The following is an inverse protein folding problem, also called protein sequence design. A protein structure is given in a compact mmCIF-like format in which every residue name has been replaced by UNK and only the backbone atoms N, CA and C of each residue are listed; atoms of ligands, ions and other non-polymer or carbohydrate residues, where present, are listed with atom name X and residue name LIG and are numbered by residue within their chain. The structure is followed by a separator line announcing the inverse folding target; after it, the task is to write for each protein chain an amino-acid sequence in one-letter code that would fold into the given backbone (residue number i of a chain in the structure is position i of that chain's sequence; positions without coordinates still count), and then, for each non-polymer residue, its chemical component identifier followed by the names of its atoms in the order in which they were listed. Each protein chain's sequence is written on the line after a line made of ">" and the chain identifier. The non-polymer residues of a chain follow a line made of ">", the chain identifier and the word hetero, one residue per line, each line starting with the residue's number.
data_IF_696759047899
#
_entry.id   IF_696759047899
#
_cell.length_a   1.000
_cell.length_b   1.000
_cell.length_c   1.000
_cell.angle_alpha   90.00
_cell.angle_beta   90.00
_cell.angle_gamma   90.00
#
_symmetry.space_group_name_H-M   'P 1'
#
loop_
_entity.id
_entity.type
_entity.pdbx_description
1 polymer ?
#
# COMPACT_ATOMS: atom_id res chain seq x y z
N UNK A 1 -1.22 -2.95 -8.26
CA UNK A 1 -1.78 -2.66 -7.23
C UNK A 1 -2.28 -1.53 -7.90
N UNK A 2 -1.93 -1.02 -8.30
CA UNK A 2 -2.74 0.43 -8.77
C UNK A 2 -4.11 -0.03 -9.76
N UNK A 3 -4.07 -0.71 -10.54
CA UNK A 3 -5.82 -1.39 -11.03
C UNK A 3 -6.51 -2.17 -10.37
N UNK A 4 -5.92 -2.87 -9.48
CA UNK A 4 -6.49 -3.68 -8.26
C UNK A 4 -7.74 -3.28 -7.80
N UNK A 5 -7.02 -1.94 -6.99
CA UNK A 5 -7.74 -0.88 -6.33
C UNK A 5 -8.35 0.53 -6.90
N UNK A 6 -8.02 0.90 -8.24
CA UNK A 6 -8.42 1.75 -8.96
C UNK A 6 -9.93 2.04 -9.08
N UNK A 7 -10.80 1.12 -9.13
CA UNK A 7 -12.31 0.95 -9.51
C UNK A 7 -12.86 -0.23 -8.54
N UNK A 8 -13.57 -0.51 -8.64
CA UNK A 8 -14.33 -1.42 -7.81
C UNK A 8 -14.67 -2.91 -8.72
N UNK A 9 -14.36 -2.63 -9.78
CA UNK A 9 -13.96 -3.84 -10.99
C UNK A 9 -12.40 -4.13 -11.63
N UNK A 10 -11.58 -3.81 -10.21
CA UNK A 10 -10.44 -3.89 -10.64
C UNK A 10 -9.69 -5.09 -10.58
N UNK A 11 -8.88 -5.51 -11.41
CA UNK A 11 -8.36 -6.81 -11.91
C UNK A 11 -7.40 -7.35 -10.18
N UNK A 12 -8.12 -8.00 -9.32
CA UNK A 12 -7.66 -8.85 -8.15
C UNK A 12 -6.75 -9.81 -8.57
N UNK A 13 -7.26 -10.44 -9.36
CA UNK A 13 -6.38 -12.00 -9.82
C UNK A 13 -5.25 -11.38 -10.16
N UNK A 14 -5.13 -10.65 -11.28
CA UNK A 14 -3.78 -9.97 -11.62
C UNK A 14 -3.03 -9.09 -10.72
N UNK A 15 -3.34 -8.75 -9.14
CA UNK A 15 -2.28 -8.53 -8.60
C UNK A 15 -1.80 -9.72 -7.49
N UNK A 16 -2.62 -10.89 -7.42
CA UNK A 16 -2.00 -12.01 -7.28
C UNK A 16 -1.16 -12.59 -7.63
N UNK A 17 -1.45 -12.52 -9.04
CA UNK A 17 -0.29 -13.40 -10.17
C UNK A 17 1.27 -12.10 -10.17
N UNK A 18 1.13 -10.92 -10.23
CA UNK A 18 2.08 -9.91 -9.66
C UNK A 18 3.09 -10.47 -8.46
N UNK A 19 2.05 -10.90 -6.96
CA UNK A 19 3.04 -10.88 -6.14
C UNK A 19 3.67 -12.61 -6.55
N UNK A 20 3.13 -13.57 -6.77
CA UNK A 20 3.46 -14.37 -6.95
C UNK A 20 4.64 -14.62 -7.88
N UNK A 21 4.77 -13.66 -9.11
CA UNK A 21 5.96 -13.35 -10.45
C UNK A 21 7.07 -12.94 -9.45
N UNK A 22 6.75 -11.72 -8.73
CA UNK A 22 7.80 -11.03 -8.30
C UNK A 22 8.68 -12.15 -6.87
N UNK A 23 7.66 -12.90 -6.28
CA UNK A 23 8.13 -13.97 -5.21
C UNK A 23 9.21 -14.63 -6.24
N UNK A 24 8.78 -15.28 -7.36
CA UNK A 24 9.54 -16.79 -8.05
C UNK A 24 10.57 -15.69 -8.52
N UNK A 25 10.17 -14.39 -8.68
CA UNK A 25 11.93 -13.61 -9.68
C UNK A 25 12.51 -13.05 -9.19
N UNK A 26 12.29 -12.63 -8.31
CA UNK A 26 12.78 -11.53 -7.28
C UNK A 26 13.58 -12.08 -6.31
N UNK A 27 15.23 -12.43 -6.25
CA UNK A 27 16.03 -13.28 -4.86
C UNK A 27 15.67 -12.55 -3.92
N UNK A 28 15.07 -11.44 -3.40
CA UNK A 28 14.50 -11.48 -2.01
C UNK A 28 13.81 -10.11 -2.55
N UNK A 29 12.04 -10.00 -2.32
CA UNK A 29 11.17 -9.56 -2.15
C UNK A 29 11.05 -8.40 -0.73
N UNK A 30 11.43 -8.69 0.23
CA UNK A 30 11.55 -8.18 1.49
C UNK A 30 12.23 -6.76 1.09
N UNK A 31 13.27 -6.95 0.77
CA UNK A 31 13.67 -5.45 0.14
C UNK A 31 13.82 -4.71 -0.49
N UNK A 32 12.29 -5.46 -1.41
CA UNK A 32 11.42 -3.66 -2.39
C UNK A 32 11.41 -2.73 -1.63
N UNK A 33 11.05 -1.74 -2.79
CA UNK A 33 10.49 -0.82 -2.08
C UNK A 33 8.83 -0.67 -2.66
N UNK A 34 7.61 -0.75 -1.58
CA UNK A 34 6.46 -0.73 -1.75
C UNK A 34 6.09 0.67 -2.23
N UNK A 35 5.02 1.14 -2.89
CA UNK A 35 4.91 2.23 -3.07
C UNK A 35 3.27 2.73 -3.93
N UNK A 36 2.81 3.51 -3.47
CA UNK A 36 1.20 3.49 -4.43
C UNK A 36 1.50 4.69 -4.95
N UNK A 37 2.30 5.39 -4.67
CA UNK A 37 2.34 6.81 -5.03
C UNK A 37 3.71 7.37 -5.39
N UNK A 38 4.15 8.22 -6.42
CA UNK A 38 5.20 8.74 -6.22
C UNK A 38 5.45 10.12 -7.41
N UNK A 39 6.10 10.60 -7.54
CA UNK A 39 6.27 12.22 -8.36
C UNK A 39 6.09 12.35 -9.33
N UNK A 40 6.46 10.51 -10.44
CA UNK A 40 6.56 10.43 -11.82
C UNK A 40 4.97 10.00 -12.55
N UNK A 41 4.23 9.15 -11.50
CA UNK A 41 2.81 9.27 -11.92
C UNK A 41 1.64 9.95 -11.59
N UNK A 42 0.83 9.71 -12.20
CA UNK A 42 -0.54 10.47 -11.36
C UNK A 42 -0.85 9.90 -9.87
N UNK A 43 -1.35 10.61 -8.87
CA UNK A 43 -1.86 10.63 -7.66
C UNK A 43 -3.09 9.35 -7.42
N UNK A 44 -3.31 8.45 -6.69
CA UNK A 44 -4.10 7.48 -6.61
C UNK A 44 -5.73 8.29 -6.53
N UNK A 45 -5.86 9.01 -6.22
CA UNK A 45 -6.50 10.02 -5.92
C UNK A 45 -7.27 10.98 -7.26
N UNK A 46 -6.20 11.39 -8.20
CA UNK A 46 -6.82 11.76 -9.62
C UNK A 46 -7.11 10.54 -10.16
N UNK A 47 -7.62 9.03 -9.66
CA UNK A 47 -8.13 7.96 -10.98
C UNK A 47 -8.85 7.48 -10.22
N UNK A 48 -9.16 8.24 -9.17
CA UNK A 48 -10.53 7.53 -7.95
C UNK A 48 -10.63 8.52 -6.52
N UNK A 49 -11.51 8.91 -6.76
CA UNK A 49 -11.81 9.72 -4.90
C UNK A 49 -12.19 8.92 -4.18
N UNK A 50 -12.23 7.67 -4.34
CA UNK A 50 -13.18 6.71 -3.23
C UNK A 50 -11.81 6.74 -2.30
N UNK A 51 -12.18 6.96 -0.83
CA UNK A 51 -11.64 7.23 -0.04
C UNK A 51 -11.41 5.41 0.68
N UNK A 52 -12.48 4.51 0.20
CA UNK A 52 -12.52 3.24 0.76
C UNK A 52 -11.14 2.61 -0.43
N UNK A 53 -11.31 2.81 -0.98
CA UNK A 53 -10.35 2.20 -2.16
C UNK A 53 -8.72 3.01 -1.91
N UNK A 54 -8.36 3.70 -1.67
CA UNK A 54 -7.43 4.83 -1.22
C UNK A 54 -6.91 4.08 0.08
N UNK A 55 -7.64 3.65 1.08
CA UNK A 55 -7.33 3.09 2.10
C UNK A 55 -7.03 1.67 2.00
N UNK A 56 -7.54 0.86 1.32
CA UNK A 56 -7.21 -0.50 0.75
C UNK A 56 -5.99 -0.86 0.07
N UNK A 57 -5.30 0.27 -0.88
CA UNK A 57 -4.52 0.55 -1.73
C UNK A 57 -3.06 0.89 -1.28
N UNK A 58 -3.28 1.46 0.38
CA UNK A 58 -2.40 2.21 1.34
C UNK A 58 -2.30 0.92 1.83
N UNK A 59 -3.22 0.40 2.57
CA UNK A 59 -3.14 -1.40 3.55
C UNK A 59 -2.35 -2.14 2.89
N UNK A 60 -2.24 -2.45 1.41
CA UNK A 60 -1.58 -3.28 0.80
C UNK A 60 -0.33 -2.68 0.61
N UNK A 61 -0.08 -1.39 0.26
CA UNK A 61 1.87 -0.83 0.41
C UNK A 61 2.61 -1.10 1.62
N UNK A 62 1.46 -1.06 2.40
CA UNK A 62 2.10 -0.68 4.38
C UNK A 62 2.22 -2.15 4.37
N UNK A 63 1.52 -2.94 4.11
CA UNK A 63 1.49 -4.32 5.13
C UNK A 63 1.82 -5.44 4.13
N UNK A 64 2.27 -5.30 2.40
CA UNK A 64 2.79 -6.16 1.93
C UNK A 64 4.51 -6.92 1.96
N UNK A 65 5.32 -7.37 1.35
CA UNK A 65 6.22 -7.59 1.61
C UNK A 65 6.93 -6.18 0.84
N UNK A 66 8.68 -5.70 1.82
CA UNK A 66 9.05 -4.62 1.38
C UNK A 66 9.02 -3.62 2.36
N UNK A 67 9.68 -3.02 2.16
CA UNK A 67 10.10 -1.43 2.67
C UNK A 67 8.78 -0.67 2.36
N UNK A 68 7.52 -0.36 3.06
CA UNK A 68 6.77 0.56 2.60
C UNK A 68 7.12 2.10 2.12
N UNK A 69 6.92 2.57 1.23
CA UNK A 69 7.17 4.62 0.98
C UNK A 69 5.81 4.82 0.49
N UNK A 70 5.51 6.34 1.58
CA UNK A 70 4.23 6.52 1.12
C UNK A 70 4.69 8.18 0.72
N UNK A 71 4.59 8.77 -0.33
CA UNK A 71 4.60 9.74 -0.98
C UNK A 71 3.87 11.07 -0.39
N UNK A 72 5.05 12.15 0.11
CA UNK A 72 4.16 13.13 0.82
C UNK A 72 2.91 13.56 -0.29
N UNK A 73 1.84 14.03 0.88
CA UNK A 73 0.54 14.21 0.58
C UNK A 73 -0.31 12.87 -0.11
N UNK A 74 0.28 11.97 -0.18
CA UNK A 74 -0.99 10.81 -0.21
C UNK A 74 -1.47 10.62 1.80
N UNK A 75 -1.08 11.30 2.34
CA UNK A 75 -1.57 10.78 3.38
C UNK A 75 -2.77 12.21 4.01
N UNK A 76 -2.65 13.59 2.41
CA UNK A 76 -4.10 14.38 2.80
C UNK A 76 -4.65 14.15 1.52
N UNK A 77 -4.66 13.02 0.69
CA UNK A 77 -5.39 12.67 0.00
C UNK A 77 -5.46 13.50 -1.64
N UNK A 78 -4.09 14.23 -1.56
CA UNK A 78 -3.74 14.65 -2.73
C UNK A 78 -3.81 14.29 -4.02
N UNK A 79 -4.41 14.88 -5.16
CA UNK A 79 -5.40 14.45 -6.58
C UNK A 79 -4.45 14.69 -8.18
N UNK A 80 -3.44 15.52 -7.77
CA UNK A 80 -2.66 15.87 -9.00
C UNK A 80 -2.24 14.88 -9.84
N UNK A 81 -2.79 15.11 -11.37
CA UNK A 81 -2.89 14.11 -12.63
C UNK A 81 -2.32 13.57 -13.57
N UNK A 82 -0.76 14.57 -13.47
CA UNK A 82 0.07 14.62 -14.09
C UNK A 82 1.31 15.36 -13.94
N UNK A 83 2.22 15.37 -14.18
CA UNK A 83 3.95 16.51 -14.42
C UNK A 83 3.13 17.43 -15.05
N UNK A 84 2.73 18.72 -14.14
CA UNK A 84 3.52 19.23 -12.67
C UNK A 84 2.77 18.95 -11.69
N UNK A 85 1.56 18.69 -11.93
CA UNK A 85 0.67 18.84 -10.42
C UNK A 85 0.41 17.58 -9.04
N UNK A 86 1.15 16.58 -9.57
CA UNK A 86 1.15 15.67 -8.77
C UNK A 86 2.57 15.96 -7.74
N UNK A 87 3.06 17.08 -8.12
CA UNK A 87 4.82 17.80 -7.16
C UNK A 87 3.18 18.87 -6.29
N UNK A 88 2.57 18.42 -5.38
CA UNK A 88 1.79 19.45 -4.48
C UNK A 88 2.83 20.01 -3.44
N UNK A 89 2.75 20.96 -3.10
CA UNK A 89 3.04 21.51 -1.96
C UNK A 89 2.68 21.09 -0.86
N UNK A 90 2.86 20.15 0.25
CA UNK A 90 2.58 19.24 1.28
C UNK A 90 2.10 21.05 2.78
N UNK A 91 2.91 21.73 2.49
CA UNK A 91 2.52 22.69 3.81
C UNK A 91 1.03 23.34 3.17
N UNK A 92 0.82 23.47 2.14
CA UNK A 92 -0.72 24.10 1.51
C UNK A 92 -2.11 23.04 2.65
N UNK A 93 -1.25 21.62 2.50
CA UNK A 93 -2.44 20.94 3.70
C UNK A 93 -2.63 21.38 5.17
N UNK A 94 -1.67 22.06 5.56
CA UNK A 94 -2.21 22.32 6.88
C UNK A 94 -1.28 21.47 7.89
N UNK A 95 -0.68 20.74 7.71
CA UNK A 95 -0.39 19.49 7.99
C UNK A 95 -0.98 18.65 8.73
N UNK A 96 -2.19 18.67 8.11
CA UNK A 96 -3.76 18.18 9.17
C UNK A 96 -3.70 16.68 9.55
N UNK A 97 -3.27 16.45 10.88
CA UNK A 97 -2.97 15.21 11.38
C UNK A 97 -4.31 14.35 11.64
N UNK A 98 -5.60 15.11 11.42
CA UNK A 98 -6.91 14.88 11.22
C UNK A 98 -7.54 13.80 10.15
N UNK A 99 -6.89 14.52 9.26
CA UNK A 99 -6.85 13.55 7.87
C UNK A 99 -6.82 12.01 8.05
N UNK A 100 -8.28 11.47 7.26
CA UNK A 100 -8.56 10.23 7.67
C UNK A 100 -7.43 8.95 7.22
N UNK A 101 -6.75 9.69 5.88
CA UNK A 101 -5.34 8.57 5.70
C UNK A 101 -4.13 8.90 6.23
N UNK A 102 -3.89 9.92 7.07
CA UNK A 102 -3.17 9.95 8.15
C UNK A 102 -3.10 9.01 9.40
N UNK A 103 -4.46 9.29 9.83
CA UNK A 103 -4.77 8.23 10.58
C UNK A 103 -4.88 6.91 10.48
N UNK A 104 -5.20 6.76 9.38
CA UNK A 104 -4.60 5.19 8.86
C UNK A 104 -3.29 4.61 8.56
N UNK A 105 -2.56 5.49 7.74
CA UNK A 105 -1.66 5.21 7.55
C UNK A 105 -0.68 4.78 9.60
N UNK A 106 -1.14 6.00 9.77
CA UNK A 106 -0.27 5.78 11.58
C UNK A 106 -0.91 4.56 11.71
N UNK A 107 -2.26 3.78 11.83
CA UNK A 107 -2.47 2.73 12.66
C UNK A 107 -1.95 1.28 12.02
N UNK A 108 -1.75 1.24 10.36
CA UNK A 108 -1.10 0.82 9.99
C UNK A 108 0.67 0.32 10.49
N UNK A 109 1.13 1.20 10.07
CA UNK A 109 2.62 1.44 10.76
C UNK A 109 2.37 0.73 12.17
N UNK A 110 1.92 1.21 13.10
CA UNK A 110 1.96 0.64 14.25
C UNK A 110 1.63 -0.67 14.57
N UNK A 111 0.63 -1.42 13.81
CA UNK A 111 0.42 -2.91 13.46
C UNK A 111 2.03 -3.54 13.01
N UNK A 112 2.02 -3.15 12.15
CA UNK A 112 3.19 -3.20 11.35
C UNK A 112 4.77 -3.71 12.18
N UNK A 113 4.96 -2.13 13.04
CA UNK A 113 5.98 -2.32 14.10
C UNK A 113 5.34 -3.15 15.50
N UNK A 114 4.42 -3.14 15.60
CA UNK A 114 4.12 -3.78 16.90
C UNK A 114 4.44 -5.81 16.51
N UNK A 115 3.88 -6.28 14.91
CA UNK A 115 4.05 -7.56 14.26
C UNK A 115 5.66 -7.63 14.44
N UNK A 116 6.95 -6.81 13.67
CA UNK A 116 7.63 -7.08 13.94
C UNK A 116 8.66 -6.92 15.58
N UNK A 117 8.16 -6.23 16.39
CA UNK A 117 8.16 -6.73 17.73
C UNK A 117 8.13 -7.73 18.08
N UNK A 118 7.13 -8.54 17.91
CA UNK A 118 6.40 -9.47 18.49
C UNK A 118 7.06 -11.05 17.47
N UNK A 119 7.14 -10.42 16.57
CA UNK A 119 7.86 -12.18 15.53
C UNK A 119 9.10 -11.75 15.47
N UNK A 120 10.30 -11.97 15.32
CA UNK A 120 11.75 -11.90 15.05
C UNK A 120 12.01 -12.25 13.49
N UNK A 121 10.70 -13.31 13.23
CA UNK A 121 10.48 -13.94 11.46
C UNK A 121 10.04 -12.98 10.91
N UNK A 122 9.06 -11.74 11.29
CA UNK A 122 7.97 -11.12 10.71
C UNK A 122 8.52 -10.61 9.56
N UNK A 123 9.38 -9.90 9.04
CA UNK A 123 10.45 -9.19 8.24
C UNK A 123 10.76 -10.08 7.14
N UNK A 124 11.72 -11.37 7.66
CA UNK A 124 11.85 -12.54 6.59
C UNK A 124 10.73 -13.07 6.04
N UNK A 125 9.56 -12.98 6.55
CA UNK A 125 8.31 -13.60 5.98
C UNK A 125 8.09 -13.74 4.51
N UNK A 126 7.84 -14.07 3.62
CA UNK A 126 7.48 -13.75 2.33
C UNK A 126 5.81 -14.23 2.20
N UNK A 127 5.10 -12.64 3.14
CA UNK A 127 3.42 -12.22 2.20
C UNK A 127 3.07 -13.09 1.27
N UNK A 128 1.94 -13.83 1.37
CA UNK A 128 1.55 -14.78 0.31
C UNK A 128 -0.33 -14.69 0.66
N UNK A 129 -1.11 -14.60 -0.72
CA UNK A 129 -2.47 -14.57 -0.95
C UNK A 129 -2.72 -15.88 -0.40
N UNK A 130 -3.91 -15.77 0.65
CA UNK A 130 -4.81 -17.33 1.23
C UNK A 130 -6.00 -17.39 0.50
N UNK A 131 -6.41 -16.51 0.32
CA UNK A 131 -7.93 -16.44 -0.24
C UNK A 131 -8.24 -15.07 -1.53
N UNK A 132 -8.43 -15.15 -2.87
CA UNK A 132 -8.47 -14.41 -3.68
C UNK A 132 -9.87 -14.79 -4.46
N UNK A 133 -10.84 -13.64 -4.84
CA UNK A 133 -11.96 -13.67 -5.34
C UNK A 133 -11.77 -12.53 -6.40
N UNK A 134 -12.96 -12.40 -7.09
CA UNK A 134 -13.13 -10.84 -8.05
C UNK A 134 -12.80 -9.63 -7.47
N UNK A 135 -13.04 -9.43 -5.73
CA UNK A 135 -13.02 -8.44 -5.31
C UNK A 135 -12.68 -7.92 -4.10
N UNK A 136 -12.02 -9.73 -3.73
CA UNK A 136 -11.38 -9.79 -2.27
C UNK A 136 -9.78 -10.24 -2.19
N UNK A 137 -8.79 -9.88 -2.02
CA UNK A 137 -7.65 -10.75 -1.61
C UNK A 137 -7.53 -10.66 -0.09
N UNK A 138 -6.99 -11.62 0.37
CA UNK A 138 -6.78 -11.91 1.89
C UNK A 138 -5.03 -12.40 2.05
N UNK A 139 -4.44 -11.73 2.73
CA UNK A 139 -3.30 -11.73 2.64
C UNK A 139 -2.61 -12.55 3.83
N UNK A 140 -1.50 -13.30 4.16
CA UNK A 140 -1.31 -13.39 5.55
C UNK A 140 0.76 -13.32 4.96
N UNK A 141 0.97 -12.70 6.39
CA UNK A 141 2.46 -12.56 6.57
C UNK A 141 2.98 -12.64 7.89
N UNK A 142 3.78 -13.27 8.25
CA UNK A 142 4.02 -14.00 9.97
C UNK A 142 4.06 -14.96 9.90
N UNK A 143 5.18 -15.31 11.09
CA UNK A 143 5.15 -17.08 11.59
C UNK A 143 3.68 -17.16 12.36
N UNK A 144 3.56 -18.65 12.67
CA UNK A 144 2.79 -18.99 13.72
C UNK A 144 3.26 -18.90 14.76
N UNK A 145 2.24 -17.92 15.82
CA UNK A 145 2.78 -18.24 17.27
C UNK A 145 2.51 -19.21 17.85
N UNK A 146 3.88 -19.35 18.38
CA UNK A 146 4.13 -20.33 19.07
C UNK A 146 4.06 -20.12 20.74
#
# INVERSE_FOLDING_TARGET
>A
MTSAFVSTSGDIKALEQGINTMKSTCKDVTLLGSFLENHDNPRFPSLTSDMSLAKNAIGFAMLADGIPIVYQGQEQHFSGASTPAQREQLWKSGYDKNAILYKHISKLNAIRTLAIKNDDGYLGYNAYPVWTDDHTIVMRKGNNDT
#
